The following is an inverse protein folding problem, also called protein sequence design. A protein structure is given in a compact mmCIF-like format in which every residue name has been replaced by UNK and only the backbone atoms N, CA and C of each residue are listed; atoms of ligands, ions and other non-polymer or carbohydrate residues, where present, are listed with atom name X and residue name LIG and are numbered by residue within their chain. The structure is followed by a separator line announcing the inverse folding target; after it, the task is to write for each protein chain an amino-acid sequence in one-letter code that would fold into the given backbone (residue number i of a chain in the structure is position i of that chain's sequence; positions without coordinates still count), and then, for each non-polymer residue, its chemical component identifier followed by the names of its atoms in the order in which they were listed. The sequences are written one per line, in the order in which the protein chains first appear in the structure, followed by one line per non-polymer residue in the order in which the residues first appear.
data_IF_627001482896
#
_entry.id   IF_627001482896
#
_cell.length_a   1.000
_cell.length_b   1.000
_cell.length_c   1.000
_cell.angle_alpha   90.00
_cell.angle_beta   90.00
_cell.angle_gamma   90.00
#
_symmetry.space_group_name_H-M   'P 1'
#
loop_
_entity.id
_entity.type
_entity.pdbx_description
1 polymer ?
#
# COMPACT_ATOMS: atom_id res chain seq x y z
N UNK A 1 -1.84 -39.86 34.16
CA UNK A 1 -0.64 -39.61 32.77
C UNK A 1 0.27 -38.85 32.80
N UNK A 2 1.35 -39.74 32.39
CA UNK A 2 3.06 -39.75 32.99
C UNK A 2 3.02 -38.32 31.48
N UNK A 3 3.79 -37.38 31.98
CA UNK A 3 4.29 -36.19 31.39
C UNK A 3 5.26 -36.73 29.80
N UNK A 4 5.98 -37.58 30.28
CA UNK A 4 7.06 -38.45 29.49
C UNK A 4 6.25 -39.04 28.38
N UNK A 5 5.25 -39.49 28.62
CA UNK A 5 4.06 -39.71 27.39
C UNK A 5 3.55 -38.99 26.51
N UNK A 6 3.49 -37.80 27.21
CA UNK A 6 2.70 -36.42 26.59
C UNK A 6 3.71 -36.27 25.66
N UNK A 7 5.35 -36.05 26.23
CA UNK A 7 6.01 -35.52 25.60
C UNK A 7 6.69 -36.27 24.58
N UNK A 8 6.81 -37.50 24.34
CA UNK A 8 6.92 -38.26 23.15
C UNK A 8 5.77 -38.39 22.07
N UNK A 9 4.41 -38.32 22.33
CA UNK A 9 3.55 -38.03 21.48
C UNK A 9 4.16 -36.72 20.65
N UNK A 10 3.50 -35.99 21.42
CA UNK A 10 3.42 -34.65 20.65
C UNK A 10 4.77 -34.28 20.03
N UNK A 11 6.66 -34.82 20.75
CA UNK A 11 7.57 -34.56 19.65
C UNK A 11 7.65 -35.47 18.88
N UNK A 12 7.26 -36.63 18.88
CA UNK A 12 7.30 -37.39 17.67
C UNK A 12 6.23 -37.30 16.55
N UNK A 13 4.88 -38.03 17.01
CA UNK A 13 3.77 -37.46 16.29
C UNK A 13 3.48 -35.89 16.16
N UNK A 14 2.36 -35.43 15.55
CA UNK A 14 1.99 -33.73 15.27
C UNK A 14 1.54 -33.24 17.00
N UNK A 15 2.03 -32.40 16.80
CA UNK A 15 1.76 -30.63 17.22
C UNK A 15 1.27 -29.38 16.74
N UNK A 16 0.22 -29.35 17.16
CA UNK A 16 -0.62 -27.80 16.22
C UNK A 16 0.59 -26.81 17.04
N UNK A 17 1.09 -26.70 17.86
CA UNK A 17 1.84 -25.57 18.16
C UNK A 17 3.47 -25.37 18.24
N UNK A 18 3.68 -26.50 17.62
CA UNK A 18 5.35 -26.82 17.09
C UNK A 18 5.65 -26.58 15.75
N UNK A 19 6.62 -25.63 14.98
CA UNK A 19 6.87 -24.64 14.60
C UNK A 19 8.39 -25.38 13.68
N UNK A 20 8.15 -26.01 12.96
CA UNK A 20 9.79 -26.66 12.28
C UNK A 20 10.13 -25.27 11.27
N UNK A 21 11.58 -24.93 11.94
CA UNK A 21 11.97 -24.26 11.19
C UNK A 21 13.24 -24.80 10.30
N UNK A 22 13.95 -24.15 9.05
CA UNK A 22 15.11 -24.63 8.18
C UNK A 22 15.96 -24.81 9.34
N UNK A 23 16.27 -23.48 10.18
CA UNK A 23 17.34 -24.18 11.26
C UNK A 23 17.09 -24.80 12.39
N UNK A 24 17.69 -25.78 12.88
CA UNK A 24 17.34 -27.61 13.24
C UNK A 24 16.78 -27.01 14.72
N UNK A 25 16.15 -25.73 15.13
CA UNK A 25 15.33 -25.34 16.38
C UNK A 25 14.23 -25.63 15.97
N UNK A 26 13.39 -25.93 16.59
CA UNK A 26 11.56 -26.39 16.74
C UNK A 26 11.42 -25.25 17.79
N UNK A 27 10.14 -24.40 17.26
CA UNK A 27 9.60 -23.47 17.98
C UNK A 27 7.93 -23.49 18.08
N UNK A 28 7.86 -23.14 19.20
CA UNK A 28 6.15 -23.27 20.10
C UNK A 28 5.48 -21.85 19.83
N UNK A 29 4.56 -22.24 19.50
CA UNK A 29 3.45 -20.60 18.78
C UNK A 29 2.98 -20.75 20.45
N UNK A 30 2.49 -21.80 21.51
CA UNK A 30 1.72 -21.62 22.60
C UNK A 30 2.23 -20.20 23.10
N UNK A 31 1.22 -19.51 23.75
CA UNK A 31 1.03 -18.88 24.49
C UNK A 31 1.96 -18.70 25.75
N UNK A 32 1.56 -19.75 26.39
CA UNK A 32 2.17 -20.09 27.54
C UNK A 32 3.32 -20.58 27.73
N UNK A 33 4.10 -20.21 26.65
CA UNK A 33 5.71 -21.13 27.01
C UNK A 33 6.70 -19.93 27.11
N UNK A 34 7.64 -20.31 27.96
CA UNK A 34 8.45 -19.55 28.45
C UNK A 34 8.89 -18.78 27.72
N UNK A 35 9.97 -19.64 26.62
CA UNK A 35 10.83 -20.19 26.24
C UNK A 35 10.75 -19.51 24.76
N UNK A 36 9.69 -20.06 24.67
CA UNK A 36 9.39 -20.55 22.94
C UNK A 36 9.73 -21.25 22.24
N UNK A 37 10.65 -22.07 22.70
CA UNK A 37 11.53 -23.15 22.20
C UNK A 37 10.17 -24.26 22.43
N UNK A 38 10.52 -24.94 21.82
CA UNK A 38 9.79 -26.32 21.73
C UNK A 38 10.48 -27.61 22.13
N UNK A 39 11.05 -27.19 23.68
CA UNK A 39 11.57 -28.76 24.46
C UNK A 39 11.21 -29.32 25.28
N UNK A 40 11.58 -30.18 25.99
CA UNK A 40 10.97 -31.46 26.40
C UNK A 40 10.66 -30.23 28.09
N UNK A 41 11.70 -29.55 28.38
CA UNK A 41 11.54 -27.83 29.77
C UNK A 41 10.19 -27.35 29.18
N UNK A 42 10.49 -26.93 28.10
CA UNK A 42 9.35 -25.91 27.46
C UNK A 42 7.99 -25.57 27.08
N UNK A 43 7.63 -26.87 27.22
CA UNK A 43 6.39 -27.06 26.60
C UNK A 43 5.37 -27.21 28.21
N UNK A 44 4.04 -26.21 27.80
CA UNK A 44 3.42 -26.42 28.89
C UNK A 44 2.28 -27.22 28.87
N UNK A 45 2.05 -27.74 27.97
CA UNK A 45 0.88 -28.99 27.33
C UNK A 45 1.71 -30.46 27.94
N UNK A 46 3.38 -30.61 27.85
CA UNK A 46 3.60 -31.65 28.34
C UNK A 46 4.48 -31.87 29.61
N UNK A 47 4.31 -30.77 30.50
CA UNK A 47 4.73 -30.53 31.72
C UNK A 47 3.46 -30.17 33.02
N UNK A 48 2.67 -31.07 33.68
CA UNK A 48 2.01 -30.89 34.58
C UNK A 48 2.15 -29.79 35.80
N UNK A 49 3.34 -29.70 35.94
CA UNK A 49 3.89 -28.54 36.92
C UNK A 49 4.84 -27.36 36.09
N UNK A 50 3.66 -26.17 35.79
CA UNK A 50 4.55 -25.17 35.25
C UNK A 50 4.20 -23.81 35.68
N UNK A 51 5.13 -22.96 35.36
CA UNK A 51 4.82 -21.45 35.35
C UNK A 51 5.44 -20.64 34.57
N UNK A 52 4.60 -19.47 33.91
CA UNK A 52 4.68 -18.34 33.43
C UNK A 52 4.51 -17.05 33.18
N UNK A 53 4.80 -16.16 32.73
CA UNK A 53 4.63 -14.81 32.85
C UNK A 53 4.35 -14.09 31.39
N UNK A 54 2.73 -13.47 31.95
CA UNK A 54 2.41 -12.91 30.49
C UNK A 54 1.86 -11.54 30.71
N UNK A 55 1.71 -10.67 29.73
CA UNK A 55 1.19 -9.63 29.88
C UNK A 55 -0.82 -9.71 29.12
N UNK A 56 -1.26 -8.92 30.15
CA UNK A 56 -2.84 -9.35 29.53
C UNK A 56 -2.69 -7.90 28.57
N UNK A 57 -3.71 -8.77 27.55
CA UNK A 57 -3.76 -7.82 26.38
C UNK A 57 -4.46 -6.40 26.19
N UNK A 58 -5.13 -6.56 27.16
CA UNK A 58 -6.20 -5.29 27.36
C UNK A 58 -5.67 -4.69 28.54
N UNK A 59 -4.99 -4.88 29.56
CA UNK A 59 -4.57 -4.05 30.87
C UNK A 59 -3.29 -3.82 30.77
N UNK A 60 -2.44 -4.57 30.11
CA UNK A 60 -0.89 -4.63 30.39
C UNK A 60 -0.42 -4.48 31.46
N UNK A 61 -1.36 -5.56 32.49
CA UNK A 61 -0.50 -5.16 33.59
C UNK A 61 -0.08 -7.22 33.42
N UNK A 62 0.98 -7.20 34.18
CA UNK A 62 1.50 -8.55 34.17
C UNK A 62 0.86 -9.90 35.16
N UNK A 63 1.05 -10.65 35.13
CA UNK A 63 0.41 -11.68 35.51
C UNK A 63 1.37 -13.35 35.63
N UNK A 64 1.53 -13.39 37.02
CA UNK A 64 2.40 -15.04 36.73
C UNK A 64 0.73 -15.75 36.76
N UNK A 65 1.61 -17.11 35.78
CA UNK A 65 0.73 -18.22 35.61
C UNK A 65 1.15 -19.35 35.66
N UNK A 66 0.10 -20.02 37.07
CA UNK A 66 1.02 -20.86 37.57
C UNK A 66 -0.09 -22.42 37.11
N UNK A 67 0.35 -23.68 36.84
CA UNK A 67 0.08 -24.74 36.71
C UNK A 67 0.40 -26.05 37.23
N UNK A 68 -0.97 -26.52 38.38
CA UNK A 68 -0.41 -27.50 39.33
C UNK A 68 -1.17 -28.77 38.57
N UNK A 69 -0.33 -29.93 39.02
CA UNK A 69 -1.06 -31.15 38.38
C UNK A 69 -2.03 -31.44 39.29
N UNK A 70 -2.34 -31.25 40.38
CA UNK A 70 -4.09 -31.50 40.83
C UNK A 70 -5.03 -30.35 40.46
N UNK A 71 -5.01 -30.30 39.52
CA UNK A 71 -6.15 -29.54 38.10
C UNK A 71 -6.42 -30.01 37.16
N UNK A 72 -5.08 -30.55 36.79
CA UNK A 72 -5.35 -31.24 35.85
C UNK A 72 -6.16 -32.00 34.93
N UNK A 73 -7.53 -32.34 36.01
CA UNK A 73 -8.61 -32.63 35.69
C UNK A 73 -9.55 -31.86 35.11
N UNK A 74 -8.62 -30.64 35.19
CA UNK A 74 -10.54 -29.43 34.84
C UNK A 74 -9.33 -28.34 34.41
N UNK A 75 -9.50 -28.93 32.60
CA UNK A 75 -9.15 -27.78 31.82
C UNK A 75 -9.11 -26.37 31.52
N UNK A 76 -10.40 -25.74 32.08
CA UNK A 76 -10.77 -24.36 32.44
C UNK A 76 -10.19 -23.97 33.43
N UNK A 77 -9.89 -24.55 34.50
CA UNK A 77 -9.18 -24.11 35.70
C UNK A 77 -7.47 -24.16 35.65
N UNK A 78 -7.07 -24.83 35.00
CA UNK A 78 -5.54 -24.92 34.88
C UNK A 78 -4.87 -24.32 35.36
N UNK A 79 -4.91 -23.14 35.35
CA UNK A 79 -4.57 -21.95 35.18
C UNK A 79 -5.06 -21.02 36.31
N UNK A 80 -3.84 -20.55 37.39
CA UNK A 80 -3.99 -20.18 38.39
C UNK A 80 -3.20 -18.39 38.26
N UNK A 81 -3.83 -17.83 38.44
CA UNK A 81 -3.22 -16.27 37.70
C UNK A 81 -3.14 -15.27 38.74
N UNK A 82 -1.89 -15.07 39.59
CA UNK A 82 -1.61 -13.84 40.24
C UNK A 82 -1.15 -12.87 39.88
N UNK A 83 -1.48 -11.42 39.77
CA UNK A 83 -1.16 -10.43 39.90
C UNK A 83 0.18 -10.10 40.18
N UNK A 84 1.33 -9.86 39.39
CA UNK A 84 2.57 -9.05 39.80
C UNK A 84 1.87 -7.40 39.97
N UNK A 85 3.43 -6.93 41.18
CA UNK A 85 3.35 -5.69 40.95
C UNK A 85 3.77 -4.81 40.01
N UNK A 86 3.76 -3.50 39.98
CA UNK A 86 4.24 -2.77 39.01
C UNK A 86 5.94 -2.51 39.13
N UNK A 87 5.96 -2.55 40.12
CA UNK A 87 7.78 -2.37 40.66
C UNK A 87 8.68 -3.30 40.38
N UNK A 88 9.11 -3.78 39.49
CA UNK A 88 10.28 -4.68 39.00
C UNK A 88 10.92 -5.26 40.24
N UNK A 89 11.73 -5.13 41.39
CA UNK A 89 12.19 -5.55 42.56
C UNK A 89 11.14 -6.27 43.09
N UNK A 90 9.49 -5.65 43.61
CA UNK A 90 8.63 -6.62 44.08
C UNK A 90 8.17 -7.76 43.43
N UNK A 91 8.21 -7.43 41.84
CA UNK A 91 7.53 -8.48 41.19
C UNK A 91 8.70 -9.51 40.93
N UNK A 92 10.09 -9.47 41.28
CA UNK A 92 10.93 -10.35 41.44
C UNK A 92 10.96 -11.15 42.70
N UNK A 93 10.50 -10.92 43.61
CA UNK A 93 10.25 -11.05 44.85
C UNK A 93 9.51 -11.70 44.87
N UNK A 94 8.05 -11.60 44.35
CA UNK A 94 6.72 -12.41 44.54
C UNK A 94 6.72 -13.75 43.39
N UNK A 95 7.77 -13.68 42.77
CA UNK A 95 8.04 -15.01 41.41
C UNK A 95 8.69 -16.13 42.20
N UNK A 96 10.08 -15.36 43.14
CA UNK A 96 10.46 -16.50 44.29
C UNK A 96 9.98 -16.86 45.65
N UNK A 97 8.58 -16.41 46.04
CA UNK A 97 7.98 -16.86 47.01
C UNK A 97 6.93 -17.37 46.47
N UNK A 98 6.48 -17.38 45.06
CA UNK A 98 5.40 -18.21 44.55
C UNK A 98 5.95 -19.54 44.07
N UNK A 99 7.42 -19.39 43.18
CA UNK A 99 7.90 -20.23 42.58
C UNK A 99 8.76 -21.21 43.35
N UNK A 100 8.82 -20.97 45.19
CA UNK A 100 10.31 -21.80 45.90
C UNK A 100 9.97 -23.55 45.82
N UNK A 101 9.01 -24.03 45.56
CA UNK A 101 8.34 -25.46 44.98
C UNK A 101 9.05 -25.76 43.22
N UNK A 102 9.30 -25.11 43.00
CA UNK A 102 9.27 -25.13 41.15
C UNK A 102 10.61 -25.53 40.95
N UNK A 103 10.87 -26.07 39.46
CA UNK A 103 12.11 -26.30 39.32
C UNK A 103 13.06 -24.83 38.99
N UNK A 104 14.35 -25.04 39.35
CA UNK A 104 15.11 -23.58 39.19
C UNK A 104 14.94 -23.61 37.23
N UNK A 105 14.96 -24.35 36.79
CA UNK A 105 14.81 -23.81 35.12
C UNK A 105 13.86 -22.95 34.98
N UNK A 106 12.37 -22.95 35.53
CA UNK A 106 11.26 -22.44 35.37
C UNK A 106 11.24 -21.11 35.88
N UNK A 107 11.71 -21.06 37.35
CA UNK A 107 12.20 -19.53 37.74
C UNK A 107 12.44 -18.95 37.71
N UNK A 108 14.22 -19.22 36.90
CA UNK A 108 15.35 -18.14 36.13
C UNK A 108 14.30 -18.37 34.84
N UNK A 109 13.65 -18.91 34.19
CA UNK A 109 13.06 -18.02 32.98
C UNK A 109 12.20 -17.23 33.28
N UNK A 110 11.28 -17.53 33.82
CA UNK A 110 10.23 -16.48 34.40
C UNK A 110 10.69 -14.87 34.94
N UNK A 111 11.88 -15.02 35.57
CA UNK A 111 12.48 -14.04 35.73
C UNK A 111 13.11 -13.12 34.25
N UNK A 112 13.69 -14.35 33.87
CA UNK A 112 13.79 -14.20 32.45
C UNK A 112 12.88 -13.12 31.41
N UNK A 113 12.17 -13.50 31.52
CA UNK A 113 10.94 -13.41 30.43
C UNK A 113 10.01 -12.14 31.45
N UNK A 114 10.04 -12.18 32.19
CA UNK A 114 9.48 -10.46 33.33
C UNK A 114 10.55 -9.73 32.75
N UNK A 115 12.31 -9.59 33.21
CA UNK A 115 12.65 -8.52 32.79
C UNK A 115 12.96 -8.37 31.01
N UNK A 116 12.07 -9.27 30.37
CA UNK A 116 11.89 -8.83 28.71
C UNK A 116 10.71 -8.36 28.34
N UNK A 117 9.54 -8.61 29.38
CA UNK A 117 8.43 -8.13 29.25
C UNK A 117 8.35 -6.46 29.54
N UNK A 118 9.18 -6.33 30.99
CA UNK A 118 9.09 -5.09 31.34
C UNK A 118 9.48 -4.01 30.23
N UNK A 119 10.70 -4.24 29.46
CA UNK A 119 11.83 -3.94 28.76
C UNK A 119 11.05 -3.82 27.45
N UNK A 120 10.10 -4.60 26.81
CA UNK A 120 9.59 -4.27 25.96
C UNK A 120 8.34 -3.54 26.20
N UNK A 121 7.15 -3.41 27.52
CA UNK A 121 6.77 -2.40 27.68
C UNK A 121 7.27 -0.73 28.33
N UNK A 122 8.25 -0.74 28.55
CA UNK A 122 9.60 0.64 28.01
C UNK A 122 9.53 1.12 26.86
N UNK A 123 10.07 -0.16 25.74
CA UNK A 123 10.10 0.48 24.39
C UNK A 123 8.64 0.84 23.35
N UNK A 124 7.77 -0.15 23.88
CA UNK A 124 6.68 0.14 23.45
C UNK A 124 6.06 1.66 23.91
N UNK A 125 6.54 2.04 25.23
CA UNK A 125 5.82 3.45 25.70
C UNK A 125 6.71 4.67 25.19
N UNK A 126 8.01 4.24 24.76
CA UNK A 126 8.97 5.15 23.88
C UNK A 126 8.46 5.09 22.41
N UNK A 127 8.17 4.12 21.95
CA UNK A 127 8.25 4.18 20.41
C UNK A 127 6.57 4.90 20.31
N UNK A 128 5.67 4.82 21.31
CA UNK A 128 4.36 5.75 21.20
C UNK A 128 4.57 7.19 21.25
N UNK A 129 5.26 7.61 22.62
CA UNK A 129 5.55 8.98 22.47
C UNK A 129 6.61 9.56 21.20
N UNK A 130 7.74 8.82 20.66
CA UNK A 130 8.43 9.34 19.17
C UNK A 130 7.12 9.35 18.07
N UNK A 131 6.56 8.40 18.09
CA UNK A 131 5.03 8.51 17.19
C UNK A 131 4.35 9.33 17.23
N UNK A 132 3.72 9.92 18.84
CA UNK A 132 2.86 10.96 18.64
C UNK A 132 4.00 12.47 18.65
N UNK A 133 5.32 12.57 18.77
CA UNK A 133 6.52 13.28 18.60
C UNK A 133 6.14 14.11 17.11
N UNK A 134 6.08 12.88 16.52
CA UNK A 134 7.10 13.02 14.86
C UNK A 134 5.68 13.17 14.27
N UNK A 135 4.54 12.29 14.34
CA UNK A 135 3.02 12.63 13.90
C UNK A 135 3.16 11.89 12.62
N UNK A 136 4.38 10.85 12.49
CA UNK A 136 4.66 10.83 10.67
C UNK A 136 3.91 9.16 10.79
N UNK A 137 2.98 9.24 10.30
CA UNK A 137 2.02 7.63 9.62
C UNK A 137 2.94 7.22 8.38
N UNK A 138 3.36 5.68 8.73
CA UNK A 138 3.96 4.66 7.66
C UNK A 138 2.70 4.64 6.84
N UNK A 139 2.53 5.46 5.83
CA UNK A 139 1.59 5.34 4.53
C UNK A 139 2.15 3.65 3.72
N UNK A 140 1.20 3.00 3.89
CA UNK A 140 1.43 1.68 3.02
C UNK A 140 1.52 2.00 1.63
N UNK A 141 2.53 1.21 0.84
CA UNK A 141 2.80 1.22 -0.33
C UNK A 141 1.38 1.91 -1.28
N UNK A 142 1.40 2.83 -2.34
CA UNK A 142 0.83 2.95 -2.41
C UNK A 142 0.18 2.04 -3.64
N UNK A 143 -1.30 1.36 -4.45
CA UNK A 143 -1.02 0.06 -5.38
C UNK A 143 -0.65 0.31 -6.61
N UNK A 144 -0.29 -0.16 -7.23
CA UNK A 144 0.66 -0.21 -8.69
C UNK A 144 0.21 0.88 -9.74
N UNK A 145 -1.23 0.30 -9.62
CA UNK A 145 -2.56 1.09 -10.35
C UNK A 145 -2.45 2.39 -10.15
N UNK A 146 -2.90 2.60 -8.90
CA UNK A 146 -3.10 3.73 -8.16
C UNK A 146 -1.88 4.76 -9.17
N UNK A 147 -0.73 4.22 -8.60
CA UNK A 147 0.54 4.97 -8.76
C UNK A 147 0.54 5.70 -10.52
N UNK A 148 0.50 4.36 -11.15
CA UNK A 148 0.83 4.36 -12.84
C UNK A 148 -0.43 5.29 -13.54
N UNK A 149 -2.17 5.48 -12.62
CA UNK A 149 -3.15 6.31 -12.90
C UNK A 149 -2.88 7.83 -12.55
N UNK A 150 -2.18 7.76 -11.53
CA UNK A 150 -1.38 9.35 -10.86
C UNK A 150 -0.78 9.68 -11.47
N UNK A 151 0.65 8.85 -12.16
CA UNK A 151 1.31 9.31 -12.95
C UNK A 151 0.98 9.53 -14.66
N UNK A 152 0.25 8.55 -15.06
CA UNK A 152 -0.33 9.01 -16.34
C UNK A 152 -1.72 11.14 -16.21
N UNK A 153 -2.44 10.56 -15.41
CA UNK A 153 -3.07 12.31 -14.90
C UNK A 153 -2.13 13.29 -14.90
N UNK A 154 -0.99 12.99 -14.24
CA UNK A 154 0.16 14.18 -14.21
C UNK A 154 0.71 14.30 -15.32
N UNK A 155 0.86 13.56 -16.45
CA UNK A 155 1.42 14.09 -17.82
C UNK A 155 0.85 14.44 -18.81
N UNK A 156 -0.72 13.95 -18.17
CA UNK A 156 -1.74 14.55 -19.09
C UNK A 156 -2.18 16.18 -18.80
N UNK A 157 -1.83 16.57 -17.29
CA UNK A 157 -2.31 17.40 -16.93
C UNK A 157 -1.06 18.77 -16.96
N UNK A 158 0.55 18.05 -17.13
CA UNK A 158 1.78 19.02 -17.95
C UNK A 158 1.11 19.23 -19.40
N UNK A 159 1.04 18.62 -20.06
CA UNK A 159 0.60 18.58 -21.44
C UNK A 159 -0.35 19.04 -21.56
N UNK A 160 -1.53 19.30 -20.53
CA UNK A 160 -2.52 20.50 -20.80
C UNK A 160 -2.24 21.76 -20.22
N UNK A 161 -2.11 22.09 -19.49
CA UNK A 161 -1.31 23.48 -18.80
C UNK A 161 -0.52 24.31 -19.66
N UNK A 162 0.60 23.72 -20.53
CA UNK A 162 1.64 24.46 -21.05
C UNK A 162 2.14 25.72 -20.34
N UNK A 163 2.21 25.51 -19.04
CA UNK A 163 2.95 26.24 -18.43
C UNK A 163 3.71 27.15 -19.10
N UNK A 164 4.72 27.26 -19.60
CA UNK A 164 5.84 27.82 -20.41
C UNK A 164 4.88 28.65 -21.10
N UNK A 165 4.09 28.27 -21.92
CA UNK A 165 3.00 29.82 -22.80
C UNK A 165 2.18 30.71 -21.50
N UNK A 166 1.97 30.21 -20.58
CA UNK A 166 1.49 30.96 -18.92
C UNK A 166 2.36 31.79 -18.31
N UNK A 167 3.66 31.45 -18.22
CA UNK A 167 4.60 31.60 -17.34
C UNK A 167 5.31 33.10 -18.94
N UNK A 168 5.26 32.81 -19.94
CA UNK A 168 5.64 33.93 -20.98
C UNK A 168 4.33 34.65 -20.94
N UNK A 169 3.36 34.73 -20.77
CA UNK A 169 2.13 35.63 -21.17
C UNK A 169 2.64 36.25 -19.82
N UNK A 170 2.50 35.74 -18.66
CA UNK A 170 2.69 36.83 -17.53
C UNK A 170 3.42 37.69 -17.55
N UNK A 171 4.19 36.99 -17.67
CA UNK A 171 6.37 37.96 -17.81
C UNK A 171 6.06 38.60 -18.75
N UNK A 172 5.40 38.95 -19.79
CA UNK A 172 4.78 40.14 -20.89
C UNK A 172 4.14 40.86 -20.45
N UNK A 173 2.97 40.24 -19.32
CA UNK A 173 2.14 41.18 -18.62
C UNK A 173 2.74 42.02 -17.98
N UNK A 174 3.92 41.47 -17.12
CA UNK A 174 4.40 42.29 -15.75
C UNK A 174 5.73 43.19 -16.80
N UNK A 175 5.62 43.00 -17.56
CA UNK A 175 6.47 44.05 -18.34
C UNK A 175 5.94 44.96 -19.00
N UNK A 176 4.76 44.94 -19.47
CA UNK A 176 3.83 46.26 -19.76
C UNK A 176 3.19 47.07 -18.84
N UNK A 177 3.09 46.03 -17.75
CA UNK A 177 2.77 46.67 -16.69
C UNK A 177 3.72 47.68 -15.96
N UNK A 178 4.77 47.33 -16.10
CA UNK A 178 6.04 48.27 -15.72
C UNK A 178 6.58 47.86 -14.22
N UNK A 179 6.26 46.96 -13.65
CA UNK A 179 6.50 46.26 -12.86
C UNK A 179 8.12 46.01 -12.66
N UNK A 180 9.02 46.38 -13.21
CA UNK A 180 10.72 45.88 -13.25
C UNK A 180 10.80 47.35 -13.31
N UNK A 181 10.37 48.86 -13.95
CA UNK A 181 10.81 49.90 -13.56
C UNK A 181 11.54 50.59 -15.47
N UNK A 182 12.05 51.50 -15.34
CA UNK A 182 12.12 51.94 -16.58
C UNK A 182 12.90 51.73 -17.91
N UNK A 183 14.17 50.55 -16.51
CA UNK A 183 14.94 49.92 -17.59
C UNK A 183 15.27 48.42 -17.10
N UNK A 184 14.13 47.34 -17.18
CA UNK A 184 14.51 46.01 -16.46
C UNK A 184 15.95 45.93 -17.41
N UNK A 185 16.90 45.16 -16.38
CA UNK A 185 18.18 44.85 -16.17
C UNK A 185 18.71 43.81 -17.16
N UNK A 186 17.32 42.50 -17.70
CA UNK A 186 17.32 41.31 -18.52
C UNK A 186 16.96 41.27 -19.65
N UNK A 187 16.92 42.34 -20.16
CA UNK A 187 16.02 42.40 -21.12
C UNK A 187 16.62 43.07 -22.36
N UNK A 188 16.81 42.31 -23.76
CA UNK A 188 17.55 42.90 -24.66
C UNK A 188 16.63 44.47 -25.31
N UNK A 189 17.46 45.62 -25.71
CA UNK A 189 16.82 47.13 -25.35
C UNK A 189 16.46 46.63 -27.36
N UNK A 190 16.19 45.88 -27.56
CA UNK A 190 15.48 45.69 -29.08
C UNK A 190 13.78 45.24 -28.91
N UNK A 191 13.71 44.37 -27.95
CA UNK A 191 12.85 43.76 -27.78
C UNK A 191 12.03 44.97 -26.12
N UNK A 192 12.62 45.20 -25.64
CA UNK A 192 12.07 46.56 -25.02
C UNK A 192 11.19 47.60 -25.74
N UNK A 193 11.96 48.03 -26.73
CA UNK A 193 11.81 49.11 -27.34
C UNK A 193 10.29 48.79 -28.42
N UNK A 194 10.38 47.15 -28.51
CA UNK A 194 9.11 46.96 -29.19
C UNK A 194 7.52 46.62 -28.61
N UNK A 195 7.94 46.57 -26.57
CA UNK A 195 7.01 46.15 -26.14
C UNK A 195 6.82 47.70 -25.74
N UNK A 196 7.59 48.94 -25.40
CA UNK A 196 7.11 50.39 -26.05
C UNK A 196 6.13 50.71 -26.42
N UNK A 197 6.79 50.77 -27.73
CA UNK A 197 5.58 51.01 -28.95
C UNK A 197 4.48 49.85 -28.96
N UNK A 198 4.15 48.61 -28.58
CA UNK A 198 3.18 48.25 -28.55
C UNK A 198 2.27 48.48 -27.19
N UNK A 199 3.03 49.49 -26.21
CA UNK A 199 2.21 49.95 -25.36
C UNK A 199 1.49 51.43 -25.51
N UNK A 200 2.66 51.84 -26.49
CA UNK A 200 2.17 53.15 -26.88
C UNK A 200 1.04 53.06 -28.37
N UNK A 201 0.88 51.79 -28.86
CA UNK A 201 0.10 51.21 -29.71
C UNK A 201 -1.48 50.94 -28.93
N UNK A 202 -1.15 50.71 -27.66
CA UNK A 202 -2.65 49.73 -27.33
C UNK A 202 -3.19 51.17 -26.51
N UNK A 203 -2.69 52.20 -26.03
CA UNK A 203 -3.42 53.43 -25.72
C UNK A 203 -3.23 53.09 -24.53
N UNK A 204 -2.50 52.83 -23.82
CA UNK A 204 -2.19 53.25 -21.88
C UNK A 204 -0.55 54.11 -22.51
N UNK A 205 -0.42 54.79 -23.38
CA UNK A 205 0.77 55.51 -23.28
C UNK A 205 0.34 57.19 -23.97
N UNK A 206 0.27 57.89 -23.11
CA UNK A 206 0.41 59.59 -23.51
C UNK A 206 1.19 59.54 -25.09
N UNK A 207 0.67 59.78 -26.11
CA UNK A 207 1.69 60.55 -26.35
C UNK A 207 2.23 61.55 -26.75
N UNK A 208 3.60 62.47 -26.64
CA UNK A 208 3.64 63.61 -26.79
C UNK A 208 3.78 63.77 -28.16
N UNK A 209 2.58 64.66 -28.51
CA UNK A 209 1.76 64.58 -29.80
C UNK A 209 3.08 66.20 -30.45
N UNK A 210 4.47 66.32 -30.48
CA UNK A 210 5.33 67.18 -31.65
C UNK A 210 6.45 66.55 -32.19
N UNK A 211 6.65 65.94 -33.14
CA UNK A 211 7.68 65.85 -34.17
C UNK A 211 7.21 65.10 -35.50
N UNK A 212 6.26 65.42 -36.86
CA UNK A 212 6.77 64.96 -38.09
C UNK A 212 5.89 64.30 -38.71
N UNK A 213 4.64 64.48 -38.71
CA UNK A 213 4.66 65.18 -40.32
C UNK A 213 5.31 63.99 -41.48
N UNK A 214 4.35 63.61 -42.34
CA UNK A 214 5.14 63.43 -43.72
C UNK A 214 5.21 61.94 -44.40
N UNK A 215 4.20 61.29 -44.16
CA UNK A 215 3.70 60.12 -45.52
C UNK A 215 2.57 59.90 -45.39
N UNK A 216 1.30 60.36 -45.76
CA UNK A 216 0.34 59.79 -46.77
C UNK A 216 0.65 58.17 -47.76
N UNK A 217 0.77 57.03 -47.32
CA UNK A 217 0.49 56.40 -48.29
C UNK A 217 -0.89 55.43 -48.58
N UNK A 218 -1.54 55.76 -49.44
CA UNK A 218 -2.73 55.06 -49.37
C UNK A 218 -2.99 53.49 -49.60
N UNK A 219 -4.58 53.36 -48.67
CA UNK A 219 -5.54 52.25 -48.60
C UNK A 219 -5.50 51.60 -50.12
N UNK A 220 -5.45 50.82 -50.52
CA UNK A 220 -5.82 49.94 -51.55
C UNK A 220 -6.43 48.35 -50.95
N UNK A 221 -7.48 48.60 -50.42
CA UNK A 221 -8.51 47.43 -50.51
C UNK A 221 -8.85 46.65 -51.82
N UNK A 222 -8.12 45.80 -52.09
CA UNK A 222 -8.82 45.13 -53.53
C UNK A 222 -8.39 43.84 -52.98
N UNK A 223 -10.09 43.58 -52.80
CA UNK A 223 -10.88 42.00 -52.01
C UNK A 223 -11.01 41.47 -53.52
N UNK A 224 -10.41 40.29 -53.79
CA UNK A 224 -10.73 39.38 -54.72
C UNK A 224 -10.50 37.87 -53.98
N UNK A 225 -11.82 37.38 -53.69
CA UNK A 225 -11.86 36.20 -53.43
C UNK A 225 -11.98 35.07 -54.26
N UNK A 226 -11.05 34.39 -54.28
CA UNK A 226 -10.71 33.54 -54.98
C UNK A 226 -11.07 31.94 -54.39
N UNK A 227 -12.03 31.56 -54.95
CA UNK A 227 -12.28 30.58 -53.86
C UNK A 227 -12.99 29.21 -55.01
N UNK A 228 -11.76 27.74 -54.09
CA UNK A 228 -12.10 26.79 -55.05
C UNK A 228 -10.94 25.99 -56.16
N UNK A 229 -10.49 24.93 -55.64
CA UNK A 229 -10.64 23.72 -56.49
C UNK A 229 -9.91 22.35 -55.52
N UNK A 230 -11.06 21.73 -55.14
CA UNK A 230 -10.72 20.51 -54.03
C UNK A 230 -10.36 19.53 -55.01
N UNK A 231 -9.51 19.01 -55.39
CA UNK A 231 -8.84 18.07 -56.50
C UNK A 231 -8.64 16.59 -55.48
N UNK A 232 -10.02 15.63 -56.03
CA UNK A 232 -10.24 14.45 -55.07
C UNK A 232 -9.34 13.62 -56.74
N UNK A 233 -9.04 12.45 -56.05
CA UNK A 233 -8.12 11.67 -57.32
C UNK A 233 -6.80 11.83 -57.23
N UNK A 234 -5.45 11.44 -56.58
CA UNK A 234 -5.08 10.20 -56.53
C UNK A 234 -4.52 9.81 -55.19
N UNK A 235 -4.21 8.24 -55.27
CA UNK A 235 -4.28 7.22 -54.58
C UNK A 235 -2.81 6.80 -54.08
N UNK A 236 -2.86 5.89 -52.85
CA UNK A 236 -1.46 5.40 -52.37
C UNK A 236 -0.04 6.22 -52.08
N UNK A 237 -0.06 6.44 -50.62
CA UNK A 237 1.33 6.10 -49.95
C UNK A 237 0.79 6.96 -48.44
N UNK A 238 -0.08 6.19 -47.47
CA UNK A 238 0.35 6.30 -46.33
C UNK A 238 -0.36 5.07 -45.05
N UNK A 239 -0.82 3.93 -45.79
CA UNK A 239 -1.21 2.80 -44.81
C UNK A 239 -0.03 1.72 -44.24
N UNK A 240 1.39 2.16 -44.28
CA UNK A 240 2.74 1.21 -43.39
C UNK A 240 2.47 1.99 -42.05
N UNK A 241 2.17 2.89 -41.36
CA UNK A 241 2.66 3.05 -39.64
C UNK A 241 1.38 2.89 -38.93
N UNK A 242 0.03 2.41 -39.14
CA UNK A 242 -1.24 1.62 -38.37
C UNK A 242 -0.96 -0.02 -38.35
N UNK A 243 0.03 -0.82 -38.60
CA UNK A 243 0.80 -2.11 -38.20
C UNK A 243 1.15 -2.76 -38.15
N UNK A 244 2.16 -1.70 -37.23
CA UNK A 244 3.50 -1.66 -36.10
C UNK A 244 2.58 -1.85 -34.70
N UNK A 245 1.73 -0.78 -34.13
CA UNK A 245 0.93 -0.99 -33.17
C UNK A 245 0.66 -1.85 -32.59
N UNK A 246 -0.18 -2.93 -33.15
CA UNK A 246 -0.89 -3.93 -33.37
C UNK A 246 -0.47 -5.66 -33.61
N UNK A 247 1.16 -5.79 -33.43
CA UNK A 247 1.52 -7.00 -34.09
C UNK A 247 2.96 -7.59 -32.96
N UNK A 248 2.51 -7.43 -31.91
CA UNK A 248 3.98 -7.88 -31.34
C UNK A 248 3.59 -8.46 -30.09
N UNK A 249 2.67 -9.77 -29.50
CA UNK A 249 2.81 -10.45 -28.75
C UNK A 249 2.20 -11.96 -29.73
N UNK A 250 3.42 -12.48 -30.08
CA UNK A 250 3.64 -14.25 -30.27
C UNK A 250 4.85 -14.55 -30.85
N UNK A 251 5.65 -15.17 -29.96
CA UNK A 251 6.66 -15.56 -30.44
C UNK A 251 8.02 -15.40 -31.07
N UNK A 252 9.37 -15.46 -30.88
CA UNK A 252 10.12 -17.07 -30.15
C UNK A 252 11.06 -16.50 -29.47
N UNK A 253 11.70 -16.92 -28.51
CA UNK A 253 13.37 -16.87 -28.59
C UNK A 253 13.52 -17.74 -26.85
N UNK A 254 13.87 -18.87 -27.27
CA UNK A 254 14.79 -19.73 -26.38
C UNK A 254 15.46 -19.18 -25.25
N UNK A 255 15.81 -20.18 -24.05
CA UNK A 255 16.03 -21.84 -24.15
C UNK A 255 16.58 -21.97 -22.71
N UNK A 256 16.34 -23.22 -22.44
CA UNK A 256 17.09 -23.44 -21.06
C UNK A 256 16.02 -23.61 -19.67
N UNK A 257 15.18 -24.43 -20.12
CA UNK A 257 15.08 -25.14 -18.76
C UNK A 257 15.77 -26.45 -17.71
N UNK A 258 15.82 -26.27 -16.34
CA UNK A 258 16.80 -26.92 -15.83
C UNK A 258 15.81 -27.59 -14.43
N UNK A 259 15.05 -28.41 -14.55
CA UNK A 259 14.42 -29.65 -13.75
C UNK A 259 14.00 -29.66 -12.20
N UNK A 260 12.79 -30.41 -12.11
CA UNK A 260 12.03 -30.37 -11.13
C UNK A 260 12.44 -30.95 -9.86
N UNK A 261 11.83 -30.94 -8.76
CA UNK A 261 11.57 -31.10 -7.10
C UNK A 261 11.56 -33.04 -7.51
N UNK A 262 12.58 -33.63 -6.85
CA UNK A 262 12.05 -35.06 -6.58
C UNK A 262 11.44 -35.28 -5.46
N UNK A 263 10.36 -35.92 -5.10
CA UNK A 263 10.43 -36.58 -3.72
C UNK A 263 9.09 -38.04 -4.50
N UNK A 264 9.54 -39.22 -5.38
CA UNK A 264 8.86 -40.39 -4.94
C UNK A 264 8.97 -40.63 -3.66
N UNK A 265 7.88 -41.34 -3.26
CA UNK A 265 8.07 -42.38 -2.08
C UNK A 265 6.28 -43.57 -2.63
N UNK A 266 7.26 -44.76 -3.30
CA UNK A 266 6.94 -45.74 -3.38
C UNK A 266 5.91 -46.41 -2.12
N UNK A 267 4.57 -47.14 -2.52
CA UNK A 267 4.79 -48.70 -2.88
C UNK A 267 3.29 -49.10 -2.38
N UNK A 268 2.77 -49.55 -3.61
CA UNK A 268 1.78 -50.83 -3.38
C UNK A 268 0.87 -51.37 -2.50
N UNK A 269 -0.39 -51.31 -2.72
CA UNK A 269 -1.19 -53.15 -3.13
C UNK A 269 -2.29 -52.39 -3.56
N UNK A 270 -3.03 -54.17 -4.78
CA UNK A 270 -4.25 -54.17 -5.43
C UNK A 270 -5.30 -53.84 -5.05
N UNK A 271 -6.10 -53.93 -6.31
CA UNK A 271 -7.48 -55.17 -6.75
C UNK A 271 -8.06 -54.11 -7.51
N UNK A 272 -8.23 -55.04 -8.76
CA UNK A 272 -9.66 -54.66 -9.07
C UNK A 272 -10.81 -53.88 -10.13
N UNK A 273 -10.63 -53.70 -11.31
CA UNK A 273 -11.57 -53.58 -12.09
C UNK A 273 -12.68 -53.05 -12.54
N UNK A 274 -13.08 -52.03 -13.39
CA UNK A 274 -13.59 -52.84 -14.94
C UNK A 274 -13.23 -51.36 -15.61
N UNK A 275 -13.36 -52.23 -17.24
CA UNK A 275 -13.75 -51.37 -18.90
C UNK A 275 -14.06 -49.85 -18.48
N UNK A 276 -13.32 -48.98 -19.68
CA UNK A 276 -13.52 -48.84 -21.01
C UNK A 276 -13.37 -47.51 -21.55
N UNK A 277 -12.17 -48.06 -22.70
CA UNK A 277 -10.92 -47.06 -23.49
C UNK A 277 -12.14 -46.69 -24.51
N UNK A 278 -12.20 -45.53 -24.89
CA UNK A 278 -12.73 -44.49 -26.16
C UNK A 278 -12.58 -44.68 -27.51
N UNK A 279 -13.84 -44.08 -28.13
CA UNK A 279 -13.32 -43.69 -29.44
C UNK A 279 -13.90 -42.31 -30.19
N UNK A 280 -13.37 -41.13 -31.39
CA UNK A 280 -13.97 -40.01 -31.09
C UNK A 280 -14.92 -39.64 -32.74
N UNK A 281 -15.38 -38.58 -32.38
CA UNK A 281 -15.82 -37.96 -33.44
C UNK A 281 -16.50 -36.32 -33.39
N UNK A 282 -16.09 -35.88 -34.51
CA UNK A 282 -17.10 -34.36 -35.04
C UNK A 282 -17.07 -33.03 -34.40
N UNK A 283 -16.03 -32.31 -34.75
CA UNK A 283 -15.45 -30.69 -34.60
C UNK A 283 -17.45 -30.20 -35.34
N UNK A 284 -17.81 -29.85 -34.70
CA UNK A 284 -18.94 -29.08 -35.26
C UNK A 284 -19.08 -27.25 -34.28
N UNK A 285 -18.31 -26.27 -35.36
CA UNK A 285 -19.35 -25.02 -35.37
C UNK A 285 -19.27 -24.19 -33.92
N UNK A 286 -18.56 -23.42 -33.02
CA UNK A 286 -18.31 -22.59 -31.81
C UNK A 286 -19.92 -21.25 -32.29
N UNK A 287 -21.00 -21.30 -31.72
CA UNK A 287 -21.68 -19.78 -32.03
C UNK A 287 -21.19 -18.21 -31.58
N UNK A 288 -20.94 -17.29 -31.69
CA UNK A 288 -20.68 -16.36 -31.30
C UNK A 288 -21.51 -16.08 -30.08
N UNK A 289 -20.68 -15.42 -29.08
CA UNK A 289 -21.86 -15.00 -27.76
C UNK A 289 -22.36 -13.67 -27.95
N UNK A 290 -23.61 -13.94 -27.14
CA UNK A 290 -24.18 -12.75 -27.29
C UNK A 290 -23.96 -11.75 -26.38
N UNK A 291 -23.90 -10.71 -26.16
CA UNK A 291 -23.76 -9.46 -25.80
C UNK A 291 -24.86 -9.36 -24.53
N UNK A 292 -24.66 -9.11 -22.85
CA UNK A 292 -25.51 -8.81 -21.78
C UNK A 292 -25.45 -7.52 -22.05
N UNK A 293 -26.76 -7.14 -21.47
CA UNK A 293 -27.41 -5.29 -21.46
C UNK A 293 -26.49 -5.12 -19.99
N UNK A 294 -25.89 -3.82 -19.93
CA UNK A 294 -25.47 -3.02 -19.30
C UNK A 294 -26.19 -2.35 -18.21
N UNK A 295 -26.23 -2.81 -17.24
CA UNK A 295 -27.15 -2.30 -15.63
C UNK A 295 -27.05 -0.50 -15.51
N UNK A 296 -28.24 -0.13 -15.93
CA UNK A 296 -27.82 1.03 -15.17
C UNK A 296 -28.04 1.40 -13.86
N UNK A 297 -27.31 2.65 -13.77
CA UNK A 297 -26.76 2.94 -12.21
C UNK A 297 -28.02 3.57 -11.20
N UNK A 298 -27.60 3.95 -9.96
CA UNK A 298 -28.83 4.44 -9.29
C UNK A 298 -29.05 5.25 -9.45
N UNK A 299 -29.87 5.60 -8.93
CA UNK A 299 -31.05 7.34 -9.21
C UNK A 299 -31.02 7.97 -8.18
N UNK A 300 -30.41 9.46 -8.54
CA UNK A 300 -30.73 10.00 -6.61
C UNK A 300 -31.37 11.27 -7.19
N UNK A 301 -32.10 11.26 -5.58
CA UNK A 301 -33.25 12.60 -6.02
C UNK A 301 -33.34 12.71 -4.46
N UNK A 302 -33.17 14.68 -5.12
CA UNK A 302 -32.51 15.35 -4.31
C UNK A 302 -33.37 16.45 -3.73
N UNK A 303 -34.33 15.90 -2.31
CA UNK A 303 -35.33 16.82 -1.91
C UNK A 303 -34.69 18.42 -1.05
N UNK A 304 -35.07 19.54 -1.75
CA UNK A 304 -34.46 20.85 -1.18
C UNK A 304 -35.40 20.96 -0.23
N UNK A 305 -35.21 21.00 1.22
CA UNK A 305 -36.15 21.78 2.51
C UNK A 305 -35.76 23.28 2.60
N UNK A 306 -36.94 23.84 1.49
CA UNK A 306 -36.50 25.36 2.26
C UNK A 306 -37.20 25.92 3.50
N UNK A 307 -36.01 26.89 4.29
CA UNK A 307 -36.36 26.89 5.56
C UNK A 307 -36.87 28.44 5.19
N UNK A 308 -38.12 28.79 5.95
CA UNK A 308 -39.08 29.82 6.13
C UNK A 308 -38.70 30.79 6.92
N UNK A 309 -39.09 31.53 5.92
CA UNK A 309 -38.77 33.02 6.85
C UNK A 309 -38.82 33.03 8.02
N UNK A 310 -37.88 33.62 8.85
CA UNK A 310 -38.46 33.91 10.64
C UNK A 310 -39.15 35.51 11.12
N UNK A 311 -39.86 35.15 11.30
CA UNK A 311 -40.69 36.61 11.85
C UNK A 311 -39.89 37.62 12.77
N UNK A 312 -39.79 38.50 12.19
CA UNK A 312 -39.35 39.76 13.08
C UNK A 312 -40.34 39.85 14.42
N UNK A 313 -39.87 40.12 15.38
CA UNK A 313 -40.56 40.31 16.81
C UNK A 313 -40.47 42.02 16.76
N UNK A 314 -41.69 42.46 16.86
CA UNK A 314 -41.96 43.72 17.02
C UNK A 314 -42.23 44.20 18.44
#
# INVERSE_FOLDING_TARGET
MSDEIVWQVINQQFCSYKLKTTKDQNFCRNEYNVSGLCNRQSCPLANSRYATVRTDPETGVMYLYMKTVERAHMPSKWWERVRLSSNYAKALEQLDERLIYWPKFLTHKCKQRLTRLTQVNIRMKNIAKEDERLGEKVVPKLAPKIRRREETRERKALSAAKVERAIERELIERLRSGAYGDRPLNVEEGIWKKVLRGLERAGDGERDVDMDDGELEEEEEEGVGEVEYVSDLDEEEDLEDMEDWLGNDSADSSDYDDDEDESDEDSEDELSEDEKKPKPSAKRKAAAPQSKPRKKGPRIEIEYETEGAGKELA
#
